data_IF_508301997275
#
_entry.id   IF_508301997275
#
_cell.length_a   1.000
_cell.length_b   1.000
_cell.length_c   1.000
_cell.angle_alpha   90.00
_cell.angle_beta   90.00
_cell.angle_gamma   90.00
#
_symmetry.space_group_name_H-M   'P 1'
#
loop_
_entity.id
_entity.type
_entity.pdbx_description
1 polymer ?
#
# COMPACT_ATOMS: atom_id res chain seq x y z
N UNK A 1 3.71 2.65 -16.79
CA UNK A 1 2.70 3.02 -16.57
C UNK A 1 1.96 1.81 -16.21
N UNK A 2 1.71 1.36 -15.17
CA UNK A 2 1.07 0.26 -14.84
C UNK A 2 -0.01 -0.13 -15.63
N UNK A 3 -0.84 1.20 -15.80
CA UNK A 3 -2.10 1.02 -16.35
C UNK A 3 -2.17 0.45 -18.14
N UNK A 4 -1.15 0.57 -18.54
CA UNK A 4 -0.86 -0.09 -20.09
C UNK A 4 -0.96 -1.75 -19.75
N UNK A 5 -0.83 -2.14 -18.66
CA UNK A 5 -0.50 -3.82 -18.50
C UNK A 5 -1.90 -4.36 -17.75
N UNK A 6 -1.69 -5.74 -18.13
CA UNK A 6 -3.04 -6.43 -17.12
C UNK A 6 -4.17 -5.48 -17.54
N UNK A 7 -5.48 -6.17 -16.55
CA UNK A 7 -6.33 -5.80 -15.67
C UNK A 7 -6.41 -4.43 -16.66
N UNK A 8 -5.47 -3.49 -15.85
CA UNK A 8 -5.85 -1.18 -16.12
C UNK A 8 -6.09 -1.43 -17.49
N UNK A 9 -5.46 -2.16 -18.54
CA UNK A 9 -5.11 -2.10 -20.15
C UNK A 9 -6.84 -2.73 -21.03
N UNK A 10 -7.86 -2.76 -19.91
CA UNK A 10 -9.35 -3.52 -20.34
C UNK A 10 -9.80 -2.30 -20.75
N UNK A 11 -10.68 -1.98 -22.45
CA UNK A 11 -11.51 -1.48 -23.05
C UNK A 11 -12.56 -1.22 -21.16
N UNK A 12 -13.32 -1.97 -20.88
CA UNK A 12 -13.97 -1.79 -20.22
C UNK A 12 -13.72 -0.98 -18.65
N UNK A 13 -12.19 -1.61 -17.99
CA UNK A 13 -11.90 -0.66 -16.63
C UNK A 13 -11.77 0.92 -17.46
N UNK A 14 -11.10 1.01 -18.34
CA UNK A 14 -10.82 1.85 -19.09
C UNK A 14 -11.86 3.06 -19.43
N UNK A 15 -12.97 2.60 -19.83
CA UNK A 15 -14.26 3.49 -19.88
C UNK A 15 -14.80 3.53 -18.83
N UNK A 16 -14.92 3.14 -17.74
CA UNK A 16 -16.00 3.14 -16.29
C UNK A 16 -14.58 4.27 -15.80
N UNK A 17 -13.60 4.29 -15.85
CA UNK A 17 -12.69 5.41 -15.42
C UNK A 17 -12.83 6.59 -15.75
N UNK A 18 -12.40 6.18 -16.85
CA UNK A 18 -13.03 7.39 -17.96
C UNK A 18 -14.62 8.68 -17.32
N UNK A 19 -15.61 7.58 -17.53
CA UNK A 19 -16.45 8.18 -17.49
C UNK A 19 -16.58 8.68 -15.63
N UNK A 20 -16.15 7.62 -14.59
CA UNK A 20 -15.93 8.23 -13.60
C UNK A 20 -14.75 9.79 -13.26
N UNK A 21 -14.11 9.77 -13.87
CA UNK A 21 -13.00 10.88 -14.10
C UNK A 21 -13.91 12.20 -14.61
N UNK A 22 -14.22 12.35 -15.69
CA UNK A 22 -15.09 12.86 -16.53
C UNK A 22 -16.45 14.03 -15.48
N UNK A 23 -17.26 12.94 -14.65
CA UNK A 23 -18.38 13.22 -14.06
C UNK A 23 -17.86 14.06 -12.68
N UNK A 24 -16.59 13.89 -12.42
CA UNK A 24 -16.07 14.27 -11.22
C UNK A 24 -14.81 15.56 -11.50
N UNK A 25 -14.95 16.14 -12.70
CA UNK A 25 -13.74 16.71 -12.89
C UNK A 25 -13.59 18.24 -12.72
N UNK A 26 -14.96 18.91 -12.54
CA UNK A 26 -15.77 19.89 -12.29
C UNK A 26 -16.47 19.94 -10.52
N UNK A 27 -16.23 18.89 -9.87
CA UNK A 27 -16.60 18.90 -8.36
C UNK A 27 -15.51 18.87 -7.42
N UNK A 28 -16.07 19.58 -6.13
CA UNK A 28 -15.12 19.86 -5.20
C UNK A 28 -14.51 18.54 -4.74
N UNK A 29 -13.86 18.12 -4.38
CA UNK A 29 -13.32 16.79 -3.59
C UNK A 29 -13.69 17.28 -2.23
N UNK A 30 -13.91 15.91 -1.65
CA UNK A 30 -13.56 16.21 -0.17
C UNK A 30 -12.29 15.43 0.43
N UNK A 31 -11.79 15.54 1.51
CA UNK A 31 -10.50 15.29 1.85
C UNK A 31 -10.58 13.98 1.83
N UNK A 32 -9.73 12.71 1.73
CA UNK A 32 -9.12 11.21 1.33
C UNK A 32 -10.97 10.88 0.66
N UNK A 33 -11.57 11.59 -0.79
CA UNK A 33 -12.11 11.03 -1.54
C UNK A 33 -11.72 9.86 -1.80
N UNK A 34 -11.78 8.47 -1.86
CA UNK A 34 -11.78 7.60 -3.16
C UNK A 34 -12.42 7.56 -4.47
N UNK A 35 -11.73 7.08 -5.51
CA UNK A 35 -12.30 6.13 -6.32
C UNK A 35 -13.25 5.13 -6.41
N UNK A 36 -14.38 5.27 -6.88
CA UNK A 36 -14.87 3.94 -6.24
C UNK A 36 -15.21 2.79 -7.72
N UNK A 37 -15.36 3.33 -8.81
CA UNK A 37 -15.49 2.65 -9.80
C UNK A 37 -14.47 2.10 -10.35
N UNK A 38 -14.95 0.71 -11.19
CA UNK A 38 -14.56 -0.78 -11.70
C UNK A 38 -13.74 -1.29 -10.41
N UNK A 39 -14.06 -1.17 -9.13
CA UNK A 39 -13.35 -1.66 -7.93
C UNK A 39 -13.82 -3.04 -7.77
N UNK A 40 -13.57 -4.21 -6.89
CA UNK A 40 -11.82 -3.88 -6.67
C UNK A 40 -11.17 -5.12 -7.77
N UNK A 41 -10.42 -4.18 -7.44
CA UNK A 41 -9.14 -4.46 -9.32
C UNK A 41 -8.38 -5.97 -8.66
N UNK A 42 -7.73 -5.21 -8.17
CA UNK A 42 -6.36 -6.26 -6.94
C UNK A 42 -6.43 -6.59 -5.80
N UNK A 43 -6.80 -7.88 -5.31
CA UNK A 43 -7.32 -7.87 -4.04
C UNK A 43 -6.11 -8.85 -3.34
N UNK A 44 -5.81 -8.27 -1.74
CA UNK A 44 -5.08 -9.50 -1.17
C UNK A 44 -5.40 -10.32 -0.66
N UNK A 45 -4.72 -11.52 -0.58
CA UNK A 45 -4.87 -12.75 0.29
C UNK A 45 -5.69 -12.63 1.29
N UNK A 46 -5.94 -11.92 2.54
CA UNK A 46 -6.60 -11.28 3.20
C UNK A 46 -7.78 -10.63 3.05
N UNK A 47 -8.33 -10.22 1.95
CA UNK A 47 -9.29 -9.43 1.17
C UNK A 47 -10.95 -9.62 1.93
N UNK A 48 -11.39 -11.40 1.63
CA UNK A 48 -12.40 -11.56 2.42
C UNK A 48 -12.62 -11.98 3.72
N UNK A 49 -11.28 -11.57 4.24
CA UNK A 49 -11.45 -11.76 5.52
C UNK A 49 -12.02 -10.59 6.09
N UNK A 50 -11.07 -9.70 5.72
CA UNK A 50 -10.80 -8.49 6.18
C UNK A 50 -12.53 -8.00 6.37
N UNK A 51 -12.54 -7.61 5.15
CA UNK A 51 -14.34 -7.83 4.33
C UNK A 51 -15.18 -8.31 5.53
N UNK A 52 -15.29 -9.76 5.86
CA UNK A 52 -15.78 -10.20 6.66
C UNK A 52 -16.15 -9.33 8.36
N UNK A 53 -14.64 -9.22 8.79
CA UNK A 53 -14.59 -8.27 9.75
C UNK A 53 -15.14 -6.63 10.06
N UNK A 54 -15.60 -6.48 8.53
CA UNK A 54 -16.32 -4.91 8.39
C UNK A 54 -15.62 -4.06 7.40
N UNK A 55 -14.71 -4.29 7.44
CA UNK A 55 -13.17 -3.43 6.54
C UNK A 55 -14.05 -2.53 5.61
N UNK A 56 -13.81 -1.31 5.09
CA UNK A 56 -13.89 -0.43 4.48
C UNK A 56 -12.55 -0.47 3.82
N UNK A 57 -12.65 -0.35 2.63
CA UNK A 57 -11.51 -0.28 1.83
C UNK A 57 -11.17 1.04 0.63
N UNK A 58 -10.22 1.35 0.93
CA UNK A 58 -9.50 2.50 0.10
C UNK A 58 -8.74 1.53 -0.75
N UNK A 59 -8.02 2.03 -2.04
CA UNK A 59 -6.93 1.90 -3.02
C UNK A 59 -5.20 2.26 -3.19
N UNK A 60 -5.00 1.47 -2.57
CA UNK A 60 -3.33 1.73 -2.69
C UNK A 60 -2.56 1.53 -3.78
N UNK A 61 -1.79 1.77 -4.90
CA UNK A 61 -1.14 1.15 -5.87
C UNK A 61 -1.75 0.16 -6.71
N UNK A 62 -3.35 0.25 -6.65
CA UNK A 62 -4.17 -0.28 -7.32
C UNK A 62 -4.39 -1.82 -6.60
N UNK A 63 -4.36 -1.60 -5.15
CA UNK A 63 -4.52 -2.75 -3.93
C UNK A 63 -5.58 -2.00 -3.61
N UNK A 64 -6.18 -3.28 -3.26
CA UNK A 64 -7.57 -2.81 -1.92
C UNK A 64 -6.89 -2.91 -0.64
N UNK A 65 -6.74 -2.09 -0.16
CA UNK A 65 -6.43 -2.21 1.19
C UNK A 65 -7.68 -1.35 2.43
N UNK A 66 -7.71 -1.96 3.61
CA UNK A 66 -8.49 -2.24 4.63
C UNK A 66 -7.66 -0.49 5.21
N UNK A 67 -8.88 0.87 5.10
CA UNK A 67 -8.62 1.88 5.69
C UNK A 67 -9.08 1.85 7.00
N UNK A 68 -10.57 1.68 7.46
CA UNK A 68 -11.11 1.34 8.80
C UNK A 68 -12.17 0.16 8.50
N UNK A 69 -12.27 -0.13 9.96
CA UNK A 69 -13.47 -0.95 10.26
C UNK A 69 -14.53 -0.87 11.17
N UNK A 70 -15.69 -0.96 10.07
CA UNK A 70 -17.13 -0.84 10.46
C UNK A 70 -17.37 -1.51 11.94
N UNK A 71 -18.09 -1.19 12.34
CA UNK A 71 -18.70 -1.86 14.08
C UNK A 71 -19.95 -2.93 13.34
N UNK A 72 -20.06 -4.12 14.01
CA UNK A 72 -21.68 -4.36 13.96
C UNK A 72 -22.68 -3.20 13.98
N UNK A 73 -23.68 -3.52 12.71
CA UNK A 73 -24.39 -2.53 13.03
C UNK A 73 -24.06 -0.91 12.27
N UNK A 74 -22.72 -0.72 11.76
CA UNK A 74 -22.41 -0.10 11.26
C UNK A 74 -22.33 -0.24 9.60
N UNK A 75 -22.75 0.83 8.51
CA UNK A 75 -22.62 0.27 7.33
C UNK A 75 -20.87 0.61 7.12
N UNK A 76 -20.59 -0.33 6.20
CA UNK A 76 -19.40 -0.71 5.64
C UNK A 76 -19.41 0.73 4.86
N UNK A 77 -19.43 2.03 4.66
CA UNK A 77 -19.13 2.48 3.50
C UNK A 77 -18.61 4.08 4.00
N UNK A 78 -17.97 4.88 3.15
CA UNK A 78 -17.37 6.10 3.64
C UNK A 78 -18.50 7.20 3.15
N UNK A 79 -18.84 7.72 4.16
CA UNK A 79 -19.17 9.43 4.33
C UNK A 79 -18.43 10.55 4.71
N UNK A 80 -17.76 11.07 3.21
CA UNK A 80 -17.08 12.12 3.60
C UNK A 80 -17.26 13.30 3.96
N UNK A 81 -16.29 14.48 4.54
CA UNK A 81 -16.90 15.73 4.86
C UNK A 81 -15.65 16.36 4.82
N UNK A 82 -16.01 18.17 5.03
CA UNK A 82 -15.12 18.69 5.07
C UNK A 82 -14.68 18.89 6.39
N UNK A 83 -15.28 18.29 7.58
CA UNK A 83 -15.09 18.31 8.87
C UNK A 83 -14.63 16.88 9.26
N UNK A 84 -15.20 15.95 9.53
CA UNK A 84 -14.92 14.50 10.43
C UNK A 84 -15.90 13.49 9.47
N UNK A 85 -15.08 12.83 8.78
CA UNK A 85 -15.90 11.72 8.06
C UNK A 85 -16.62 10.63 9.08
N UNK A 86 -17.19 9.92 8.61
CA UNK A 86 -18.16 9.03 9.91
C UNK A 86 -17.29 7.90 10.17
N UNK A 87 -15.84 7.65 9.90
CA UNK A 87 -15.09 6.64 10.16
C UNK A 87 -14.45 7.27 11.30
N UNK A 88 -13.78 8.63 11.54
CA UNK A 88 -12.88 9.48 12.41
C UNK A 88 -13.35 8.68 14.01
N UNK A 89 -14.25 8.19 14.45
CA UNK A 89 -14.17 7.71 15.75
C UNK A 89 -13.84 6.39 15.84
N UNK A 90 -14.40 5.72 14.90
CA UNK A 90 -13.89 4.49 14.29
C UNK A 90 -12.64 4.14 14.30
N UNK A 91 -11.55 5.08 13.79
CA UNK A 91 -10.02 5.19 13.78
C UNK A 91 -9.96 5.16 14.78
N UNK A 92 -10.12 6.26 15.61
CA UNK A 92 -9.60 7.13 16.90
C UNK A 92 -9.59 5.62 17.82
N UNK A 93 -10.26 4.90 17.76
CA UNK A 93 -10.68 3.45 18.54
C UNK A 93 -9.32 2.58 18.38
N UNK A 94 -9.26 2.46 16.98
CA UNK A 94 -8.72 1.70 16.53
C UNK A 94 -6.86 2.08 16.86
N UNK A 95 -6.87 3.16 17.07
CA UNK A 95 -5.00 3.77 17.05
C UNK A 95 -5.17 3.79 18.74
N UNK A 96 -6.41 3.95 19.67
CA UNK A 96 -6.25 3.93 20.97
C UNK A 96 -5.94 2.19 21.15
N UNK A 97 -6.41 1.38 20.67
CA UNK A 97 -6.43 0.03 20.69
C UNK A 97 -4.96 -0.58 20.33
N UNK A 98 -4.52 -0.19 19.36
CA UNK A 98 -3.08 -0.18 18.97
C UNK A 98 -2.26 -0.03 20.12
N UNK A 99 -1.91 1.44 20.60
CA UNK A 99 -1.05 1.82 21.20
C UNK A 99 -1.78 1.37 23.04
N UNK A 100 -2.39 0.99 23.54
CA UNK A 100 -2.88 0.07 24.70
C UNK A 100 -3.00 -0.93 24.60
N UNK A 101 -2.82 -1.70 23.36
CA UNK A 101 -2.98 -3.59 23.57
C UNK A 101 -2.17 -3.74 22.28
N UNK A 102 -2.59 -4.16 21.30
CA UNK A 102 -1.96 -4.76 19.98
C UNK A 102 -2.96 -4.19 18.42
N UNK A 103 -2.00 -4.43 17.96
CA UNK A 103 -2.85 -4.40 16.29
C UNK A 103 -2.29 -5.34 14.69
N UNK A 104 -3.02 -6.22 14.46
CA UNK A 104 -2.62 -6.45 13.07
C UNK A 104 -2.78 -5.89 11.99
N UNK A 105 -1.62 -5.29 10.99
CA UNK A 105 -1.73 -5.25 9.82
C UNK A 105 -1.81 -5.35 8.58
N UNK A 106 -2.50 -5.50 8.04
CA UNK A 106 -2.19 -6.44 6.42
C UNK A 106 -1.28 -5.23 5.64
N UNK A 107 -0.10 -5.84 5.27
CA UNK A 107 1.13 -5.26 3.99
C UNK A 107 1.39 -6.09 3.02
N UNK A 108 0.72 -7.00 2.83
CA UNK A 108 0.64 -7.65 1.54
C UNK A 108 0.89 -6.44 0.38
N UNK A 109 0.42 -5.28 0.45
CA UNK A 109 -0.57 -4.13 -0.66
C UNK A 109 1.57 -4.02 -1.22
N UNK A 110 2.30 -3.92 0.10
CA UNK A 110 4.09 -3.62 -0.75
C UNK A 110 4.27 -4.97 -1.40
N UNK A 111 5.63 -4.18 -2.56
CA UNK A 111 6.31 -5.26 -2.74
C UNK A 111 7.64 -5.80 -1.95
N UNK A 112 7.74 -7.37 -2.11
CA UNK A 112 8.78 -8.40 -1.03
C UNK A 112 9.97 -8.97 -2.24
N UNK A 113 10.58 -8.76 -1.92
CA UNK A 113 12.06 -9.41 -2.57
C UNK A 113 12.95 -10.01 -1.49
N UNK A 114 13.25 -11.24 -1.85
CA UNK A 114 14.67 -11.91 -1.79
C UNK A 114 15.56 -12.03 -2.38
N UNK A 115 16.62 -11.23 -2.21
CA UNK A 115 18.34 -11.58 -2.64
C UNK A 115 19.08 -12.59 -1.79
N UNK A 116 19.83 -13.78 -2.53
CA UNK A 116 20.37 -14.73 -1.79
C UNK A 116 21.42 -14.95 -3.01
N UNK A 117 22.68 -15.53 -1.83
CA UNK A 117 23.82 -16.04 -3.28
C UNK A 117 24.74 -15.19 -2.39
N UNK A 118 26.45 -16.06 -2.93
CA UNK A 118 27.44 -15.46 -2.44
C UNK A 118 27.85 -14.05 -2.83
N UNK A 119 27.13 -13.37 -3.79
CA UNK A 119 27.31 -12.21 -4.40
C UNK A 119 25.80 -11.29 -4.21
N UNK A 120 24.69 -11.56 -3.08
CA UNK A 120 23.84 -10.71 -2.54
C UNK A 120 24.11 -9.59 -2.07
N UNK A 121 25.49 -9.28 -1.19
CA UNK A 121 25.57 -8.14 -0.59
C UNK A 121 26.60 -7.28 -1.50
N UNK A 122 27.28 -7.72 -2.64
CA UNK A 122 27.81 -6.76 -3.61
C UNK A 122 26.93 -6.31 -4.58
N UNK A 123 26.02 -6.96 -4.56
CA UNK A 123 24.86 -6.75 -5.78
C UNK A 123 23.72 -5.68 -5.16
N UNK A 124 23.94 -5.79 -3.80
CA UNK A 124 23.04 -4.82 -3.30
C UNK A 124 24.01 -3.61 -3.24
N UNK A 125 24.98 -3.61 -2.74
CA UNK A 125 25.82 -2.45 -2.46
C UNK A 125 26.32 -1.33 -3.55
N UNK A 126 26.09 -2.35 -5.05
CA UNK A 126 26.34 -1.49 -6.13
C UNK A 126 24.82 -0.67 -6.73
N UNK A 127 23.62 -1.53 -6.12
CA UNK A 127 22.38 -0.94 -6.70
C UNK A 127 22.31 0.16 -5.59
N UNK A 128 22.26 0.24 -4.48
CA UNK A 128 21.57 1.20 -3.45
C UNK A 128 22.71 2.26 -3.06
N UNK A 129 22.70 3.46 -2.64
CA UNK A 129 23.33 4.63 -2.56
C UNK A 129 23.29 4.93 -1.03
N UNK A 130 22.77 4.26 -0.09
CA UNK A 130 22.90 3.88 1.40
C UNK A 130 24.09 2.55 1.75
N UNK A 131 24.56 2.72 2.87
CA UNK A 131 25.34 1.33 3.33
C UNK A 131 23.97 0.50 3.85
N UNK A 132 24.39 -0.76 3.75
CA UNK A 132 23.19 -2.14 4.00
C UNK A 132 23.93 -2.33 5.19
N UNK A 133 22.69 -3.07 5.80
CA UNK A 133 23.03 -3.54 6.84
C UNK A 133 24.14 -4.09 7.27
N UNK A 134 25.23 -4.04 8.35
CA UNK A 134 25.84 -4.96 8.76
C UNK A 134 25.72 -6.41 9.46
N UNK A 135 24.87 -6.22 10.68
CA UNK A 135 24.46 -7.41 11.09
C UNK A 135 23.38 -8.18 10.92
N UNK A 136 23.13 -9.30 11.09
CA UNK A 136 21.69 -10.14 10.95
C UNK A 136 20.77 -9.70 11.64
N UNK A 137 19.60 -9.41 11.45
CA UNK A 137 18.13 -9.07 11.70
C UNK A 137 18.51 -7.21 11.66
N UNK A 138 19.56 -6.52 11.42
CA UNK A 138 19.20 -5.03 11.12
C UNK A 138 18.58 -4.74 10.24
N UNK A 139 17.83 -3.42 9.91
CA UNK A 139 17.07 -3.33 9.04
C UNK A 139 17.77 -1.86 8.80
N UNK A 140 17.84 -1.43 7.19
CA UNK A 140 18.14 -0.36 6.75
C UNK A 140 17.09 0.45 5.65
N UNK A 141 16.78 1.96 5.49
CA UNK A 141 16.30 2.26 4.74
C UNK A 141 17.08 2.48 3.41
N UNK A 142 17.40 2.19 2.20
CA UNK A 142 17.63 2.26 0.91
C UNK A 142 17.11 2.75 -0.22
N UNK A 143 17.70 3.41 -1.07
CA UNK A 143 17.58 4.34 -2.30
C UNK A 143 18.23 3.65 -3.14
N UNK A 144 17.76 3.42 -4.60
CA UNK A 144 18.49 3.29 -5.75
C UNK A 144 17.95 4.74 -6.57
N UNK A 145 19.46 4.87 -7.39
CA UNK A 145 19.80 6.26 -7.51
C UNK A 145 19.50 5.76 -9.23
N UNK A 146 18.90 7.00 -10.14
CA UNK A 146 19.17 7.62 -11.61
C UNK A 146 20.93 7.63 -11.77
N UNK A 147 20.93 7.45 -12.85
CA UNK A 147 22.25 8.16 -13.42
C UNK A 147 22.26 9.56 -13.36
N UNK A 148 21.34 10.36 -12.77
CA UNK A 148 21.29 11.61 -13.06
C UNK A 148 20.95 12.14 -11.16
N UNK A 149 21.06 11.25 -10.33
CA UNK A 149 20.66 11.39 -8.66
C UNK A 149 19.86 11.73 -8.24
N UNK A 150 18.42 11.20 -9.33
CA UNK A 150 17.13 11.24 -8.62
C UNK A 150 16.94 10.09 -8.11
N UNK A 151 16.03 9.71 -7.07
CA UNK A 151 15.38 8.31 -6.60
C UNK A 151 14.94 7.74 -7.12
N UNK A 152 15.11 6.67 -7.98
CA UNK A 152 14.73 5.70 -8.63
C UNK A 152 13.58 4.91 -7.68
N UNK A 153 13.95 4.21 -7.02
CA UNK A 153 13.08 3.27 -6.09
C UNK A 153 13.80 3.18 -4.22
N UNK A 154 12.84 2.91 -3.16
CA UNK A 154 12.96 2.95 -1.77
C UNK A 154 12.75 1.57 -1.55
N UNK A 155 13.95 1.08 -0.91
CA UNK A 155 13.37 -0.26 -0.14
C UNK A 155 13.96 0.38 1.66
N UNK A 156 13.07 -0.99 1.81
CA UNK A 156 13.63 -1.41 3.17
C UNK A 156 14.12 -2.98 3.62
N UNK A 157 15.58 -2.96 3.80
CA UNK A 157 16.74 -3.74 3.29
C UNK A 157 16.87 -4.62 4.78
N UNK A 158 16.76 -5.37 4.90
CA UNK A 158 16.98 -6.46 6.26
C UNK A 158 17.97 -7.71 5.90
N UNK A 159 19.04 -7.37 6.69
CA UNK A 159 20.06 -8.51 6.33
C UNK A 159 19.36 -9.81 7.55
N UNK A 160 19.06 -10.86 6.76
CA UNK A 160 18.38 -12.21 6.97
C UNK A 160 19.28 -13.09 7.58
N UNK A 161 20.76 -13.07 6.25
CA UNK A 161 21.72 -13.85 6.81
C UNK A 161 23.10 -13.09 6.02
N UNK A 162 24.43 -13.78 6.11
CA UNK A 162 25.29 -13.29 5.92
C UNK A 162 25.33 -13.09 4.22
N UNK A 163 24.35 -14.06 3.68
CA UNK A 163 24.36 -14.23 2.42
C UNK A 163 22.64 -13.95 1.60
N UNK A 164 22.19 -13.43 2.99
CA UNK A 164 20.22 -13.35 2.51
C UNK A 164 19.82 -11.78 2.87
N UNK A 165 19.07 -11.52 1.82
CA UNK A 165 18.80 -10.18 2.37
C UNK A 165 17.19 -9.75 2.10
N UNK A 166 16.60 -9.29 2.91
CA UNK A 166 15.13 -9.44 2.39
C UNK A 166 14.61 -7.86 2.18
N UNK A 167 13.90 -7.70 1.45
CA UNK A 167 13.63 -6.13 0.55
C UNK A 167 12.59 -5.84 0.76
N UNK A 168 11.51 -4.95 1.00
CA UNK A 168 10.51 -3.96 0.99
C UNK A 168 10.40 -2.89 0.15
N UNK A 169 9.46 -3.01 -0.74
CA UNK A 169 9.30 -1.49 -1.32
C UNK A 169 7.91 -1.16 -1.25
N UNK A 170 7.89 0.20 -1.87
CA UNK A 170 6.42 0.42 -2.04
C UNK A 170 5.65 -0.10 -3.49
#
# INVERSE_FOLDING_TARGET
DPRRYGSYATKSYLKVKNEEAYANVFVTHFPDEERTEARPLRTAPCYDRLKALGAVFGQKFGWERANWFAPEGVPQEDHWSFRRSNYFAHIGNEVRNVTENAGLLDMSAVAKARISGPGAEAFLDHLVANKLPKKVGLVALCHALTERGGVHSEFTVQRESVTSFYLVSA
#
